data_IF_862795404158
#
_entry.id   IF_862795404158
#
_cell.length_a   1.000
_cell.length_b   1.000
_cell.length_c   1.000
_cell.angle_alpha   90.00
_cell.angle_beta   90.00
_cell.angle_gamma   90.00
#
_symmetry.space_group_name_H-M   'P 1'
#
loop_
_entity.id
_entity.type
_entity.pdbx_description
1 polymer ?
#
# COMPACT_ATOMS: atom_id res chain seq x y z
N UNK A 1 -0.42 3.40 9.41
CA UNK A 1 0.29 4.11 8.36
C UNK A 1 -0.89 4.85 7.83
N UNK A 2 -0.52 5.74 6.85
CA UNK A 2 -1.52 6.81 6.14
C UNK A 2 -1.40 6.59 4.51
N UNK A 3 -2.15 5.73 4.33
CA UNK A 3 -2.92 4.79 3.15
C UNK A 3 -4.21 5.61 2.06
N UNK A 4 -3.68 6.14 0.70
CA UNK A 4 -4.09 7.00 -0.07
C UNK A 4 -4.33 6.28 -1.28
N UNK A 5 -5.68 6.26 -1.78
CA UNK A 5 -6.00 5.47 -3.43
C UNK A 5 -5.61 6.62 -4.41
N UNK A 6 -4.61 6.49 -4.99
CA UNK A 6 -4.45 7.77 -5.82
C UNK A 6 -5.13 7.22 -7.27
N UNK A 7 -5.41 6.19 -7.64
CA UNK A 7 -6.39 5.82 -8.90
C UNK A 7 -6.96 4.40 -8.41
N UNK A 8 -8.27 4.56 -9.30
CA UNK A 8 -9.03 2.53 -9.17
C UNK A 8 -9.92 2.74 -10.13
N UNK A 9 -10.57 1.82 -9.98
CA UNK A 9 -11.63 1.62 -11.10
C UNK A 9 -12.98 1.25 -10.48
N UNK A 10 -12.86 1.02 -9.38
CA UNK A 10 -14.20 0.95 -8.60
C UNK A 10 -13.66 1.00 -7.08
N UNK A 11 -14.78 1.45 -6.56
CA UNK A 11 -14.64 1.58 -4.50
C UNK A 11 -14.45 0.18 -4.22
N UNK A 12 -15.16 -0.77 -4.55
CA UNK A 12 -14.96 -1.85 -3.60
C UNK A 12 -13.68 -2.59 -3.82
N UNK A 13 -12.77 -2.50 -4.99
CA UNK A 13 -11.81 -3.02 -5.11
C UNK A 13 -10.90 -2.22 -4.26
N UNK A 14 -10.73 -0.79 -4.41
CA UNK A 14 -10.13 0.34 -3.17
C UNK A 14 -10.35 -0.09 -1.82
N UNK A 15 -11.17 -0.42 -1.46
CA UNK A 15 -11.71 -0.55 -0.23
C UNK A 15 -10.89 -2.00 0.43
N UNK A 16 -11.04 -3.17 -0.62
CA UNK A 16 -10.09 -4.27 -0.78
C UNK A 16 -8.34 -3.96 -0.36
N UNK A 17 -7.73 -3.65 -1.22
CA UNK A 17 -6.79 -2.99 -1.18
C UNK A 17 -6.64 -2.34 0.00
N UNK A 18 -6.97 -1.21 0.30
CA UNK A 18 -6.92 -0.54 1.73
C UNK A 18 -6.46 -1.46 2.77
N UNK A 19 -8.06 -2.73 2.71
CA UNK A 19 -7.93 -3.67 4.22
C UNK A 19 -6.89 -4.67 4.36
N UNK A 20 -5.92 -5.02 2.73
CA UNK A 20 -5.06 -5.83 2.76
C UNK A 20 -3.51 -5.17 3.25
N UNK A 21 -3.79 -3.85 2.95
CA UNK A 21 -2.51 -2.91 3.59
C UNK A 21 -2.71 -2.26 4.53
N UNK A 22 -3.78 -2.45 5.67
CA UNK A 22 -3.92 -2.30 6.68
C UNK A 22 -3.77 -3.66 7.77
N UNK A 23 -3.77 -4.87 7.18
CA UNK A 23 -3.49 -5.98 8.07
C UNK A 23 -1.68 -6.33 7.45
N UNK A 24 -1.23 -5.88 6.42
CA UNK A 24 0.12 -6.03 6.30
C UNK A 24 1.00 -5.64 7.81
N UNK A 25 1.87 -6.36 7.96
CA UNK A 25 3.16 -6.52 8.61
C UNK A 25 3.82 -4.66 8.62
N UNK A 26 4.43 -4.57 9.44
CA UNK A 26 5.21 -3.27 9.74
C UNK A 26 6.49 -3.02 8.59
N UNK A 27 6.42 -2.38 7.82
CA UNK A 27 6.97 -1.79 6.40
C UNK A 27 8.17 -1.87 7.44
N UNK A 28 9.71 -1.86 6.62
CA UNK A 28 10.79 -1.58 6.94
C UNK A 28 11.21 0.12 6.58
N UNK A 29 11.31 0.54 7.42
CA UNK A 29 11.42 1.89 6.91
C UNK A 29 13.04 1.95 6.22
N UNK A 30 12.68 3.31 5.25
CA UNK A 30 14.30 3.58 4.69
C UNK A 30 14.86 4.15 5.56
N UNK A 31 16.40 4.35 5.06
CA UNK A 31 17.52 4.04 5.51
C UNK A 31 18.22 5.53 5.23
N UNK A 32 18.50 6.92 5.54
CA UNK A 32 19.62 7.83 5.14
C UNK A 32 20.33 8.05 6.77
N UNK A 33 21.15 8.01 6.32
CA UNK A 33 22.54 8.43 7.16
C UNK A 33 22.53 7.53 8.30
N UNK A 34 22.51 5.48 8.08
CA UNK A 34 21.93 4.95 8.92
C UNK A 34 20.78 5.03 10.27
N UNK A 35 20.04 6.44 9.74
CA UNK A 35 18.80 6.96 10.24
C UNK A 35 17.62 6.21 9.89
N UNK A 36 16.42 5.97 10.22
CA UNK A 36 15.26 5.42 9.49
C UNK A 36 15.03 6.76 9.22
N UNK A 37 14.20 6.71 7.97
CA UNK A 37 13.36 8.08 7.61
C UNK A 37 11.89 7.15 6.91
N UNK A 38 10.90 8.22 6.96
CA UNK A 38 9.59 8.44 7.07
C UNK A 38 9.80 8.35 5.16
N UNK A 39 9.34 7.12 4.28
CA UNK A 39 9.08 6.72 2.92
C UNK A 39 7.82 7.09 2.72
N UNK A 40 7.61 7.27 1.82
CA UNK A 40 6.38 7.29 0.81
C UNK A 40 6.60 6.06 -0.34
N UNK A 41 5.55 4.93 0.01
CA UNK A 41 5.81 3.65 -1.35
C UNK A 41 4.44 4.15 -2.32
N UNK A 42 4.56 4.09 -3.79
CA UNK A 42 3.09 3.75 -4.44
C UNK A 42 3.72 2.62 -5.27
N UNK A 43 2.57 1.62 -5.00
CA UNK A 43 2.14 -0.19 -5.37
C UNK A 43 1.50 0.07 -6.35
N UNK A 44 1.39 -0.20 -7.41
CA UNK A 44 0.69 -0.74 -7.92
C UNK A 44 0.17 -2.42 -7.83
N UNK A 45 -1.22 -2.02 -7.30
CA UNK A 45 -2.01 -3.48 -7.35
C UNK A 45 -3.05 -4.02 -8.21
N UNK A 46 -2.66 -5.14 -9.14
CA UNK A 46 -3.47 -5.58 -10.14
C UNK A 46 -4.31 -6.82 -9.80
N UNK A 47 -5.62 -6.61 -9.91
CA UNK A 47 -6.39 -7.71 -9.44
C UNK A 47 -6.70 -8.75 -11.03
N UNK A 48 -6.52 -9.78 -10.35
CA UNK A 48 -6.89 -11.55 -11.47
C UNK A 48 -8.17 -11.96 -10.97
N UNK A 49 -9.41 -12.26 -11.65
CA UNK A 49 -10.27 -13.14 -11.52
C UNK A 49 -9.57 -14.47 -11.70
N UNK A 50 -9.54 -15.43 -10.71
CA UNK A 50 -9.04 -16.62 -10.58
C UNK A 50 -10.08 -17.75 -11.20
N UNK A 51 -9.79 -18.08 -12.37
CA UNK A 51 -10.89 -18.70 -13.21
C UNK A 51 -10.71 -20.52 -12.71
#
# INVERSE_FOLDING_TARGET
>A
SNIQVLQSPDKTLSDAAVQVLQKSPKWKPGKQRNKPVRVTYTLPVSFKIQQ
#
